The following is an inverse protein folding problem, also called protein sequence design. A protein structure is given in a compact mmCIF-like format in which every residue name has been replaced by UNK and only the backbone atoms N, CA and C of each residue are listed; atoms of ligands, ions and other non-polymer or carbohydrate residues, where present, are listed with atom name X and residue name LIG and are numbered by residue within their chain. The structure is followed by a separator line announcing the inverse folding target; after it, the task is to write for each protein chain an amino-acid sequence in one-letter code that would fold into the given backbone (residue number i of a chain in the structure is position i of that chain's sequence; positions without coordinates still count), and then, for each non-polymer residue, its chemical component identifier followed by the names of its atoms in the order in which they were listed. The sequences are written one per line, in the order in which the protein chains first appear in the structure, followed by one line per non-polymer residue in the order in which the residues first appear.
data_IF_341438073726
#
_entry.id   IF_341438073726
#
_cell.length_a   1.000
_cell.length_b   1.000
_cell.length_c   1.000
_cell.angle_alpha   90.00
_cell.angle_beta   90.00
_cell.angle_gamma   90.00
#
_symmetry.space_group_name_H-M   'P 1'
#
loop_
_entity.id
_entity.type
_entity.pdbx_description
1 polymer ?
#
# COMPACT_ATOMS: atom_id res chain seq x y z
N UNK A 1 11.93 3.89 9.52
CA UNK A 1 10.73 3.54 8.64
C UNK A 1 9.86 3.40 9.74
N UNK A 2 8.28 4.18 9.90
CA UNK A 2 7.85 3.55 10.88
C UNK A 2 7.45 2.06 11.15
N UNK A 3 7.35 1.69 12.42
CA UNK A 3 6.59 -0.13 12.65
C UNK A 3 5.45 -0.35 11.71
N UNK A 4 4.56 0.18 11.75
CA UNK A 4 3.47 0.11 10.94
C UNK A 4 3.35 0.10 9.41
N UNK A 5 4.19 0.87 8.93
CA UNK A 5 4.67 0.86 7.34
C UNK A 5 5.43 -0.17 7.32
N UNK A 6 6.17 -0.50 7.97
CA UNK A 6 6.77 -1.89 7.62
C UNK A 6 5.89 -3.07 7.48
N UNK A 7 4.97 -3.11 8.64
CA UNK A 7 4.26 -4.39 8.64
C UNK A 7 3.60 -4.31 7.47
N UNK A 8 2.94 -3.51 6.92
CA UNK A 8 1.97 -3.30 5.98
C UNK A 8 2.63 -3.71 5.14
N UNK A 9 3.94 -2.84 4.22
CA UNK A 9 4.92 -3.71 3.18
C UNK A 9 5.06 -4.58 3.50
N UNK A 10 5.10 -5.83 4.14
CA UNK A 10 5.30 -6.93 4.37
C UNK A 10 4.58 -7.51 3.65
N UNK A 11 3.07 -7.38 4.61
CA UNK A 11 1.72 -7.88 4.37
C UNK A 11 1.56 -8.23 2.58
N UNK A 12 1.62 -6.85 2.26
CA UNK A 12 1.07 -6.31 0.58
C UNK A 12 2.70 -6.84 -0.01
N UNK A 13 3.44 -6.92 0.28
CA UNK A 13 4.75 -7.52 -0.80
C UNK A 13 4.47 -9.21 -0.90
N UNK A 14 4.03 -9.99 0.47
CA UNK A 14 3.73 -11.00 -0.13
C UNK A 14 2.39 -11.27 -0.51
N UNK A 15 1.22 -10.50 -0.40
CA UNK A 15 0.08 -10.29 -1.27
C UNK A 15 -0.17 -9.96 -3.13
N UNK A 16 1.08 -9.40 -3.02
CA UNK A 16 1.17 -8.77 -4.42
C UNK A 16 2.36 -9.55 -5.01
N UNK A 17 3.28 -10.68 -4.37
CA UNK A 17 4.40 -10.95 -4.71
C UNK A 17 4.41 -11.74 -6.52
N UNK A 18 5.38 -11.58 -6.95
CA UNK A 18 4.98 -11.87 -8.27
C UNK A 18 4.93 -10.76 -9.66
N UNK A 19 3.78 -9.92 -8.95
CA UNK A 19 2.90 -9.26 -9.70
C UNK A 19 3.50 -7.63 -9.69
N UNK A 20 3.35 -7.36 -8.52
CA UNK A 20 4.22 -6.01 -7.95
C UNK A 20 5.55 -5.91 -7.28
N UNK A 21 6.54 -5.26 -7.87
CA UNK A 21 7.88 -5.47 -7.37
C UNK A 21 7.70 -4.93 -6.35
N UNK A 22 9.14 -5.30 -5.04
CA UNK A 22 8.91 -5.14 -4.05
C UNK A 22 8.85 -2.95 -3.60
N UNK A 23 9.94 -2.54 -4.13
CA UNK A 23 9.82 -1.38 -4.35
C UNK A 23 9.00 -0.13 -4.70
N UNK A 24 7.99 -1.18 -5.52
CA UNK A 24 6.57 -0.53 -6.17
C UNK A 24 6.00 -0.93 -5.18
N UNK A 25 5.73 -1.51 -3.75
CA UNK A 25 4.79 -1.82 -2.78
C UNK A 25 5.29 -0.69 -1.76
N UNK A 26 6.44 -0.67 -1.34
CA UNK A 26 7.23 0.58 -0.84
C UNK A 26 6.55 1.39 -0.90
N UNK A 27 6.93 2.50 -2.23
CA UNK A 27 6.44 3.48 -2.85
C UNK A 27 5.12 3.48 -2.48
N UNK A 28 4.19 2.67 -3.03
CA UNK A 28 2.76 2.87 -2.81
C UNK A 28 2.13 3.04 -1.39
N UNK A 29 3.05 2.11 -0.39
CA UNK A 29 2.43 2.25 1.29
C UNK A 29 2.59 3.39 1.95
N UNK A 30 4.18 4.23 1.30
CA UNK A 30 4.78 5.70 1.23
C UNK A 30 3.84 6.95 0.95
N UNK A 31 3.45 6.45 -0.09
CA UNK A 31 2.20 7.59 -0.94
C UNK A 31 1.08 7.46 -0.05
N UNK A 32 -0.01 6.18 0.24
CA UNK A 32 -0.86 6.05 0.86
C UNK A 32 -0.73 6.78 2.55
N UNK A 33 0.29 6.42 3.00
CA UNK A 33 0.15 7.35 4.52
C UNK A 33 0.42 8.70 4.25
N UNK A 34 1.35 9.36 3.83
CA UNK A 34 1.24 10.88 3.36
C UNK A 34 0.02 11.29 2.97
N UNK A 35 -0.73 10.76 2.44
CA UNK A 35 -2.63 11.03 1.08
C UNK A 35 -3.26 11.09 2.76
N UNK A 36 -2.73 10.19 3.94
CA UNK A 36 -3.50 10.10 4.99
C UNK A 36 -3.66 10.92 6.41
N UNK A 37 -2.25 11.10 6.45
CA UNK A 37 -1.41 11.41 7.37
C UNK A 37 -1.78 13.44 6.92
N UNK A 38 -2.44 13.58 8.65
CA UNK A 38 -3.12 15.39 8.33
C UNK A 38 -4.94 14.68 8.25
N UNK A 39 -5.76 13.55 8.07
CA UNK A 39 -6.91 13.56 7.70
C UNK A 39 -7.60 12.89 8.90
N UNK A 40 -6.48 12.12 9.62
CA UNK A 40 -7.67 11.21 10.45
C UNK A 40 -6.63 10.72 11.47
N UNK A 41 -7.48 10.11 13.09
CA UNK A 41 -6.91 9.77 14.06
C UNK A 41 -5.92 8.26 14.24
N UNK A 42 -5.18 8.00 14.65
CA UNK A 42 -3.87 6.77 14.45
C UNK A 42 -4.60 5.39 14.38
N UNK A 43 -5.37 5.39 15.27
CA UNK A 43 -6.04 4.31 14.93
C UNK A 43 -6.98 3.69 13.95
N UNK A 44 -7.92 4.71 13.00
CA UNK A 44 -8.20 4.42 12.29
C UNK A 44 -7.18 4.56 10.77
N UNK A 45 -5.87 4.60 11.02
CA UNK A 45 -4.46 4.91 9.95
C UNK A 45 -4.46 3.49 9.29
N UNK A 46 -4.11 2.79 10.21
CA UNK A 46 -3.90 1.23 9.57
C UNK A 46 -5.10 0.52 8.49
N UNK A 47 -5.98 0.66 8.97
CA UNK A 47 -7.07 0.11 8.30
C UNK A 47 -7.50 1.07 6.88
N UNK A 48 -7.38 1.90 7.06
CA UNK A 48 -7.43 3.19 5.67
C UNK A 48 -5.82 3.05 4.68
N UNK A 49 -5.04 3.07 5.83
CA UNK A 49 -3.69 2.46 5.18
C UNK A 49 -4.02 1.33 3.83
N UNK A 50 -4.45 0.33 4.73
CA UNK A 50 -4.71 -1.40 3.67
C UNK A 50 -5.52 -0.84 2.97
N UNK A 51 -6.76 -0.38 3.13
CA UNK A 51 -7.70 -0.68 2.17
C UNK A 51 -7.35 0.78 0.88
N UNK A 52 -6.64 1.71 1.30
CA UNK A 52 -6.00 2.78 0.22
C UNK A 52 -5.14 1.74 -0.96
N UNK A 53 -4.34 1.22 0.06
CA UNK A 53 -2.98 0.66 -0.82
C UNK A 53 -3.42 -0.11 -1.39
N UNK A 54 -4.60 -1.65 -1.29
CA UNK A 54 -5.21 -2.81 -1.56
C UNK A 54 -5.60 -1.96 -3.22
N UNK A 55 -6.22 -0.94 -2.88
CA UNK A 55 -7.19 -0.24 -3.85
C UNK A 55 -6.03 0.02 -5.33
N UNK A 56 -5.20 0.65 -4.79
CA UNK A 56 -3.95 1.33 -6.03
C UNK A 56 -3.16 0.01 -6.70
N UNK A 57 -3.08 -0.99 -5.77
CA UNK A 57 -2.02 -2.35 -6.32
C UNK A 57 -3.19 -2.62 -7.22
N UNK A 58 -4.21 -2.95 -7.01
CA UNK A 58 -5.57 -3.92 -7.85
C UNK A 58 -5.40 -3.12 -9.05
N UNK A 59 -5.74 -1.53 -8.74
CA UNK A 59 -5.79 -1.00 -10.28
C UNK A 59 -4.24 -0.75 -10.99
N UNK A 60 -3.35 -1.08 -10.87
CA UNK A 60 -2.29 -1.29 -11.26
C UNK A 60 -1.60 -2.55 -11.56
N UNK A 61 -2.38 -4.00 -10.85
CA UNK A 61 -2.64 -5.06 -12.22
C UNK A 61 -3.22 -4.60 -13.04
N UNK A 62 -4.13 -4.55 -12.99
CA UNK A 62 -5.61 -4.21 -13.96
C UNK A 62 -4.86 -3.94 -15.36
N UNK A 63 -4.14 -2.25 -15.39
CA UNK A 63 -3.27 -1.94 -16.16
C UNK A 63 -2.44 -2.58 -16.74
N UNK A 64 -1.33 -3.46 -16.11
CA UNK A 64 -0.80 -4.58 -17.27
C UNK A 64 -1.40 -5.90 -17.56
N UNK A 65 -2.75 -6.51 -17.60
CA UNK A 65 -3.22 -6.92 -18.24
C UNK A 65 -4.51 -7.07 -19.03
N UNK A 66 -4.07 -5.27 -19.92
CA UNK A 66 -4.46 -5.16 -20.86
C UNK A 66 -3.52 -4.50 -22.01
N UNK A 67 -2.10 -4.31 -21.89
CA UNK A 67 -0.86 -4.13 -23.07
C UNK A 67 -0.43 -5.16 -23.25
#
# INVERSE_FOLDING_TARGET
MEELVSKVVRELATEFGGTVPPSGVVSTVVAAKRDLDGQIVPEAMEEMLHRLARFRLARWDNRRSRA
#
